data_IF_824113463838
#
_entry.id   IF_824113463838
#
_cell.length_a   1.000
_cell.length_b   1.000
_cell.length_c   1.000
_cell.angle_alpha   90.00
_cell.angle_beta   90.00
_cell.angle_gamma   90.00
#
_symmetry.space_group_name_H-M   'P 1'
#
loop_
_entity.id
_entity.type
_entity.pdbx_description
1 polymer ?
#
# COMPACT_ATOMS: atom_id res chain seq x y z
N UNK A 1 -9.51 -14.50 16.14
CA UNK A 1 -9.03 -12.93 16.14
C UNK A 1 -7.26 -13.85 16.10
N UNK A 2 -6.50 -12.33 15.31
CA UNK A 2 -5.40 -12.62 15.07
C UNK A 2 -4.77 -12.36 16.32
N UNK A 3 -3.65 -12.81 16.57
CA UNK A 3 -3.08 -12.60 17.16
C UNK A 3 -2.11 -11.05 17.38
N UNK A 4 -2.35 -9.96 18.18
CA UNK A 4 -1.97 -8.92 18.29
C UNK A 4 -0.67 -8.72 18.42
N UNK A 5 0.17 -9.56 18.98
CA UNK A 5 1.90 -9.84 19.21
C UNK A 5 2.15 -9.44 17.73
N UNK A 6 1.86 -10.14 16.52
CA UNK A 6 2.09 -10.57 15.25
C UNK A 6 2.38 -9.02 14.59
N UNK A 7 1.39 -8.17 15.02
CA UNK A 7 1.20 -6.74 14.27
C UNK A 7 2.10 -5.46 14.47
N UNK A 8 2.35 -5.18 13.95
CA UNK A 8 3.40 -3.43 14.20
C UNK A 8 2.45 -2.88 15.20
N UNK A 9 2.74 -1.86 15.86
CA UNK A 9 2.41 -1.26 16.86
C UNK A 9 0.90 -0.28 16.85
N UNK A 10 1.41 0.55 15.44
CA UNK A 10 0.55 1.21 14.77
C UNK A 10 -0.62 0.04 14.46
N UNK A 11 -0.55 -0.90 14.04
CA UNK A 11 -1.82 -2.00 13.66
C UNK A 11 -2.40 -2.37 14.81
N UNK A 12 -1.80 -2.89 15.59
CA UNK A 12 -1.97 -3.17 17.15
C UNK A 12 -2.88 -1.79 17.87
N UNK A 13 -2.65 -1.07 17.67
CA UNK A 13 -3.57 0.29 18.29
C UNK A 13 -4.82 0.46 18.01
N UNK A 14 -4.87 0.21 16.35
CA UNK A 14 -5.86 0.25 15.65
C UNK A 14 -6.91 -0.77 15.58
N UNK A 15 -6.30 -1.98 16.00
CA UNK A 15 -7.06 -3.17 16.15
C UNK A 15 -7.86 -3.43 17.32
N UNK A 16 -7.58 -2.83 18.31
CA UNK A 16 -8.65 -2.88 19.63
C UNK A 16 -10.01 -2.57 19.22
N UNK A 17 -10.76 -1.81 18.11
CA UNK A 17 -11.85 -1.37 18.27
C UNK A 17 -12.77 -2.11 16.83
N UNK A 18 -12.03 -2.90 16.19
CA UNK A 18 -12.81 -3.42 15.13
C UNK A 18 -13.71 -4.81 15.81
N UNK A 19 -15.03 -4.95 14.80
CA UNK A 19 -15.92 -6.08 15.12
C UNK A 19 -15.36 -6.67 14.13
N UNK A 20 -15.64 -8.13 14.41
CA UNK A 20 -15.72 -9.39 13.38
C UNK A 20 -17.06 -9.79 12.49
N UNK A 21 -17.25 -9.68 11.55
CA UNK A 21 -17.80 -10.25 10.88
C UNK A 21 -17.95 -11.97 11.02
N UNK A 22 -19.54 -12.64 10.61
CA UNK A 22 -19.60 -13.80 10.74
C UNK A 22 -19.63 -14.43 9.24
N UNK A 23 -19.90 -13.73 8.03
CA UNK A 23 -20.37 -14.22 6.90
C UNK A 23 -19.18 -14.72 6.36
N UNK A 24 -19.69 -15.28 5.27
CA UNK A 24 -18.88 -16.91 4.30
C UNK A 24 -18.43 -16.10 3.74
N UNK A 25 -17.01 -16.57 2.76
CA UNK A 25 -16.37 -15.75 2.31
C UNK A 25 -16.86 -16.41 1.03
N UNK A 26 -16.50 -14.76 0.54
CA UNK A 26 -17.38 -15.11 -1.72
C UNK A 26 -16.46 -15.50 -1.76
N UNK A 27 -16.56 -16.66 -2.64
CA UNK A 27 -16.07 -18.01 -3.39
C UNK A 27 -15.08 -17.28 -4.77
N UNK A 28 -15.01 -15.92 -5.06
CA UNK A 28 -14.26 -15.29 -6.24
C UNK A 28 -13.11 -14.78 -5.13
N UNK A 29 -13.25 -14.26 -3.69
CA UNK A 29 -12.20 -14.37 -3.19
C UNK A 29 -10.96 -15.47 -2.71
N UNK A 30 -11.99 -16.13 -2.20
CA UNK A 30 -11.51 -17.86 -1.83
C UNK A 30 -10.69 -18.23 -2.83
N UNK A 31 -11.14 -18.00 -3.94
CA UNK A 31 -9.92 -18.22 -5.75
C UNK A 31 -8.30 -17.66 -5.58
N UNK A 32 -8.55 -16.42 -5.24
CA UNK A 32 -7.45 -15.72 -4.56
C UNK A 32 -6.71 -16.43 -4.00
N UNK A 33 -7.29 -16.33 -2.63
CA UNK A 33 -6.32 -17.05 -1.38
C UNK A 33 -5.85 -18.51 -2.04
N UNK A 34 -7.04 -19.52 -2.64
CA UNK A 34 -6.52 -20.88 -2.78
C UNK A 34 -5.19 -20.90 -3.80
N UNK A 35 -4.96 -19.65 -4.53
CA UNK A 35 -4.00 -19.62 -6.22
C UNK A 35 -2.64 -19.29 -5.18
N UNK A 36 -3.27 -18.08 -4.19
CA UNK A 36 -2.00 -17.53 -3.14
C UNK A 36 -1.08 -18.89 -2.61
N UNK A 37 -1.92 -19.49 -2.19
CA UNK A 37 -1.58 -20.59 -0.92
C UNK A 37 -0.59 -21.40 -1.57
N UNK A 38 -1.10 -22.13 -3.18
CA UNK A 38 -0.38 -23.06 -4.20
C UNK A 38 0.80 -22.04 -4.27
N UNK A 39 0.78 -21.31 -4.73
CA UNK A 39 1.77 -20.09 -4.95
C UNK A 39 2.93 -19.91 -3.75
N UNK A 40 2.51 -20.03 -2.63
CA UNK A 40 3.26 -19.65 -1.27
C UNK A 40 4.13 -20.32 -0.87
N UNK A 41 3.51 -21.94 -1.42
CA UNK A 41 4.07 -23.42 -1.44
C UNK A 41 5.18 -23.86 -2.11
N UNK A 42 5.76 -22.54 -3.56
CA UNK A 42 6.70 -23.02 -4.02
C UNK A 42 7.68 -22.92 -3.86
N UNK A 43 9.26 -23.77 -4.49
CA UNK A 43 10.34 -23.50 -4.04
C UNK A 43 11.12 -22.62 -3.97
N UNK A 44 11.38 -21.58 -3.10
CA UNK A 44 12.41 -20.40 -2.95
C UNK A 44 13.64 -20.90 -3.93
N UNK A 45 14.20 -19.88 -5.40
CA UNK A 45 15.30 -20.28 -4.96
C UNK A 45 16.59 -18.36 -5.12
N UNK A 46 17.30 -19.00 -4.57
CA UNK A 46 17.88 -17.79 -4.37
C UNK A 46 19.47 -17.93 -4.50
N UNK A 47 20.12 -17.00 -5.04
CA UNK A 47 21.50 -16.75 -5.68
C UNK A 47 22.19 -15.52 -4.93
N UNK A 48 23.15 -15.53 -4.61
CA UNK A 48 24.23 -14.17 -3.39
C UNK A 48 24.53 -13.93 -4.78
N UNK A 49 24.97 -12.63 -4.81
CA UNK A 49 26.11 -11.93 -5.72
C UNK A 49 27.15 -10.68 -4.41
N UNK A 50 27.56 -10.23 -5.54
CA UNK A 50 28.63 -9.17 -4.74
C UNK A 50 27.71 -8.30 -4.60
N UNK A 51 27.66 -7.55 -3.53
CA UNK A 51 26.74 -6.20 -3.42
C UNK A 51 27.55 -5.27 -4.08
N UNK A 52 26.09 -4.41 -5.07
CA UNK A 52 26.33 -3.45 -4.83
C UNK A 52 26.85 -1.73 -4.41
N UNK A 53 27.80 -1.84 -4.73
CA UNK A 53 28.61 -0.57 -4.03
C UNK A 53 27.90 0.38 -3.10
N UNK A 54 28.03 0.64 -1.60
CA UNK A 54 27.07 1.19 -1.28
C UNK A 54 26.94 2.07 -1.35
N UNK A 55 27.99 3.51 -1.88
CA UNK A 55 27.68 4.96 -2.50
C UNK A 55 26.72 4.92 -3.78
N UNK A 56 26.96 3.99 -4.09
CA UNK A 56 25.87 3.44 -5.65
C UNK A 56 24.35 3.68 -5.14
N UNK A 57 24.59 2.48 -4.05
CA UNK A 57 23.30 2.62 -3.41
C UNK A 57 22.59 3.80 -3.15
N UNK A 58 23.14 4.70 -1.67
CA UNK A 58 22.42 5.51 -1.57
C UNK A 58 22.69 6.96 -2.65
N UNK A 59 23.38 6.69 -3.49
CA UNK A 59 23.11 8.21 -4.66
C UNK A 59 22.06 7.42 -5.64
N UNK A 60 21.21 6.47 -5.30
CA UNK A 60 20.31 5.55 -6.07
C UNK A 60 18.98 6.90 -5.48
N UNK A 61 19.02 5.95 -4.58
CA UNK A 61 18.03 6.87 -3.45
C UNK A 61 17.93 8.08 -3.12
N UNK A 62 18.65 8.29 -3.47
CA UNK A 62 19.35 10.05 -2.96
C UNK A 62 18.20 10.81 -4.31
N UNK A 63 19.01 9.95 -5.54
CA UNK A 63 18.10 10.68 -6.98
C UNK A 63 16.75 10.50 -7.12
N UNK A 64 16.05 9.06 -6.58
CA UNK A 64 14.56 8.99 -6.05
C UNK A 64 14.22 9.66 -5.38
N UNK A 65 14.58 10.21 -4.41
CA UNK A 65 13.68 11.12 -3.33
C UNK A 65 13.95 12.63 -4.00
N UNK A 66 15.13 12.71 -4.90
CA UNK A 66 14.85 14.13 -6.22
C UNK A 66 13.91 13.70 -6.78
N UNK A 67 13.36 13.16 -7.30
CA UNK A 67 12.75 13.01 -8.36
C UNK A 67 10.96 13.89 -8.27
N UNK A 68 11.10 13.12 -6.99
CA UNK A 68 9.78 13.80 -6.11
C UNK A 68 9.45 14.56 -5.55
N UNK A 69 10.47 15.14 -4.87
CA UNK A 69 10.81 16.43 -3.84
C UNK A 69 11.91 16.99 -4.55
N UNK A 70 11.38 18.50 -4.03
CA UNK A 70 12.38 19.33 -4.34
C UNK A 70 13.23 19.88 -3.04
N UNK A 71 12.82 18.85 -1.79
CA UNK A 71 13.54 19.38 -0.69
C UNK A 71 15.08 18.55 -0.21
N UNK A 72 15.79 19.29 -0.54
CA UNK A 72 17.30 18.20 -0.89
C UNK A 72 17.93 18.04 0.73
N UNK A 73 17.66 19.23 1.79
CA UNK A 73 18.10 18.36 3.04
C UNK A 73 16.77 17.65 3.71
N UNK A 74 16.14 16.88 3.53
CA UNK A 74 15.17 16.14 3.64
C UNK A 74 15.58 15.07 4.80
N UNK A 75 14.77 14.67 6.00
CA UNK A 75 14.92 13.61 7.16
C UNK A 75 15.59 12.19 6.01
N UNK A 76 14.88 11.41 5.19
CA UNK A 76 14.97 10.65 3.98
C UNK A 76 16.66 10.79 3.47
N UNK A 77 16.64 11.73 2.81
CA UNK A 77 18.06 11.67 2.57
C UNK A 77 19.29 11.80 3.63
N UNK A 78 19.30 12.25 4.39
CA UNK A 78 20.15 12.48 5.78
C UNK A 78 20.03 10.98 6.45
N UNK A 79 18.78 10.10 6.56
CA UNK A 79 19.04 8.64 6.69
C UNK A 79 19.52 7.58 6.06
N UNK A 80 19.58 7.96 4.28
CA UNK A 80 19.93 7.19 3.81
C UNK A 80 21.43 7.19 3.34
N UNK A 81 22.14 8.55 4.37
CA UNK A 81 23.35 8.94 4.08
C UNK A 81 24.08 8.00 4.94
N UNK A 82 23.27 7.80 6.10
CA UNK A 82 23.76 6.98 7.73
C UNK A 82 23.31 5.56 6.98
N UNK A 83 22.70 4.94 6.50
CA UNK A 83 22.90 3.80 6.32
C UNK A 83 24.31 2.86 5.66
N UNK A 84 24.72 1.66 5.87
CA UNK A 84 26.01 1.48 5.62
C UNK A 84 26.04 -0.08 5.62
N UNK A 85 24.91 -1.02 5.54
CA UNK A 85 24.82 -2.25 4.79
C UNK A 85 24.40 -2.60 3.49
N UNK A 86 24.55 -3.02 2.48
CA UNK A 86 23.97 -3.78 1.48
C UNK A 86 23.38 -5.09 1.60
N UNK A 87 23.06 -5.81 0.95
CA UNK A 87 22.86 -6.66 0.05
C UNK A 87 22.57 -6.95 -1.37
N UNK A 88 22.76 -7.89 -1.90
CA UNK A 88 22.22 -7.82 -3.49
C UNK A 88 22.19 -9.77 -3.67
N UNK A 89 21.08 -9.88 -3.83
CA UNK A 89 20.83 -11.12 -5.05
C UNK A 89 20.28 -11.16 -5.99
N UNK A 90 20.25 -12.38 -6.42
CA UNK A 90 19.19 -12.73 -7.61
C UNK A 90 17.89 -13.54 -6.98
N UNK A 91 16.62 -13.92 -7.57
CA UNK A 91 15.55 -14.97 -7.06
C UNK A 91 15.07 -15.15 -8.68
N UNK A 92 15.04 -16.80 -8.78
CA UNK A 92 15.02 -17.37 -9.83
C UNK A 92 13.24 -17.31 -9.64
N UNK A 93 12.24 -17.21 -10.59
CA UNK A 93 10.71 -17.05 -11.12
C UNK A 93 10.80 -17.84 -12.06
N UNK A 94 9.24 -18.64 -12.67
CA UNK A 94 8.69 -19.12 -13.37
C UNK A 94 8.94 -18.59 -15.04
N UNK A 95 9.43 -17.45 -14.79
CA UNK A 95 9.98 -16.74 -16.20
C UNK A 95 10.91 -15.53 -16.27
N UNK A 96 11.54 -15.96 -15.36
CA UNK A 96 13.21 -14.70 -15.66
C UNK A 96 13.99 -14.85 -14.24
N UNK A 97 14.73 -14.23 -14.04
CA UNK A 97 15.23 -13.72 -12.98
C UNK A 97 15.48 -12.14 -12.34
N UNK A 98 15.07 -12.08 -11.16
CA UNK A 98 14.67 -10.56 -10.78
C UNK A 98 16.18 -10.37 -9.67
N UNK A 99 16.48 -9.53 -9.94
CA UNK A 99 17.90 -8.71 -9.05
C UNK A 99 17.27 -7.78 -8.16
N UNK A 100 17.66 -8.62 -6.97
CA UNK A 100 17.15 -7.38 -5.36
C UNK A 100 18.50 -6.97 -5.37
N UNK A 101 18.19 -5.67 -4.27
CA UNK A 101 19.43 -4.74 -3.86
C UNK A 101 18.95 -3.87 -2.38
N UNK A 102 19.03 -4.41 -1.60
CA UNK A 102 18.67 -3.57 0.12
C UNK A 102 19.79 -2.54 0.09
N UNK A 103 19.47 -1.58 0.78
CA UNK A 103 20.02 -0.55 1.52
C UNK A 103 19.17 -0.52 3.25
N UNK A 104 19.76 -0.66 3.46
CA UNK A 104 19.77 -0.88 5.44
C UNK A 104 20.73 -0.06 6.17
N UNK A 105 20.50 -0.13 7.79
CA UNK A 105 22.07 -0.02 8.93
C UNK A 105 21.84 -0.80 10.00
N UNK A 106 20.51 -1.40 10.29
CA UNK A 106 20.16 -2.07 11.61
C UNK A 106 19.94 -3.70 11.08
N UNK A 107 20.22 -4.89 12.08
CA UNK A 107 19.81 -5.85 11.07
C UNK A 107 18.42 -5.91 10.72
N UNK A 108 18.04 -6.00 9.41
CA UNK A 108 16.81 -6.18 8.83
C UNK A 108 16.61 -7.82 7.59
N UNK A 109 17.44 -8.87 8.67
CA UNK A 109 17.85 -10.13 7.49
C UNK A 109 16.19 -10.60 7.31
N UNK A 110 15.03 -10.47 8.57
CA UNK A 110 13.62 -10.80 8.35
C UNK A 110 12.57 -10.40 7.59
N UNK A 111 12.83 -8.97 7.70
CA UNK A 111 12.06 -7.69 6.82
C UNK A 111 12.91 -8.44 5.23
N UNK A 112 13.82 -8.52 4.87
CA UNK A 112 14.72 -8.99 3.83
C UNK A 112 13.81 -10.02 3.32
N UNK A 113 13.72 -11.49 4.14
CA UNK A 113 13.29 -12.34 3.55
C UNK A 113 11.60 -12.50 3.15
N UNK A 114 10.96 -11.53 4.07
CA UNK A 114 9.51 -11.40 4.50
C UNK A 114 9.43 -10.89 2.76
N UNK A 115 9.94 -9.71 2.25
CA UNK A 115 10.25 -9.56 0.59
C UNK A 115 10.13 -10.11 0.13
N UNK A 116 11.38 -10.77 -0.12
CA UNK A 116 12.16 -11.87 -0.68
C UNK A 116 10.71 -13.37 -1.23
N UNK A 117 10.08 -13.43 -0.10
CA UNK A 117 9.27 -14.45 -0.03
C UNK A 117 7.96 -14.21 -0.61
N UNK A 118 7.11 -12.80 -0.30
CA UNK A 118 6.23 -12.13 -1.04
C UNK A 118 6.40 -11.89 -2.42
N UNK A 119 7.55 -11.68 -2.62
CA UNK A 119 7.95 -11.48 -4.49
C UNK A 119 7.48 -12.79 -4.63
N UNK A 120 8.64 -13.41 -4.51
CA UNK A 120 8.22 -15.19 -4.99
C UNK A 120 6.95 -15.56 -4.98
N UNK A 121 6.32 -15.25 -4.21
CA UNK A 121 5.09 -16.02 -4.07
C UNK A 121 4.07 -15.33 -5.16
N UNK A 122 3.89 -13.66 -5.03
CA UNK A 122 3.70 -13.30 -6.21
C UNK A 122 4.00 -13.17 -7.59
N UNK A 123 5.18 -13.28 -8.19
CA UNK A 123 5.67 -14.42 -9.19
C UNK A 123 5.19 -15.43 -9.89
N UNK A 124 4.98 -16.69 -8.98
CA UNK A 124 4.49 -17.77 -8.99
C UNK A 124 2.88 -17.67 -9.22
N UNK A 125 2.07 -16.42 -8.09
CA UNK A 125 0.69 -16.22 -8.79
C UNK A 125 0.25 -16.08 -10.50
N UNK A 126 1.56 -14.65 -10.52
CA UNK A 126 1.00 -13.97 -11.64
C UNK A 126 2.23 -15.01 -12.74
N UNK A 127 2.14 -16.24 -12.53
CA UNK A 127 3.37 -17.20 -13.44
C UNK A 127 3.49 -16.81 -14.92
N UNK A 128 2.89 -16.03 -15.87
CA UNK A 128 3.32 -16.30 -17.11
C UNK A 128 3.63 -14.83 -17.58
N UNK A 129 4.13 -14.18 -16.35
CA UNK A 129 4.52 -12.46 -16.98
C UNK A 129 5.91 -13.03 -16.96
N UNK A 130 6.55 -12.30 -18.15
CA UNK A 130 8.27 -12.18 -18.12
C UNK A 130 8.83 -10.92 -16.91
N UNK A 131 9.61 -11.73 -15.78
CA UNK A 131 10.37 -10.96 -14.75
C UNK A 131 11.85 -10.94 -15.62
N UNK A 132 12.44 -10.99 -16.52
CA UNK A 132 13.71 -11.56 -16.77
C UNK A 132 14.37 -10.02 -16.54
N UNK A 133 15.49 -9.53 -16.02
CA UNK A 133 16.44 -8.53 -16.07
C UNK A 133 15.54 -7.61 -15.14
N UNK A 134 14.51 -7.81 -14.17
CA UNK A 134 13.66 -6.65 -13.50
C UNK A 134 14.68 -6.58 -11.89
N UNK A 135 14.97 -5.11 -11.74
CA UNK A 135 15.68 -4.40 -11.18
C UNK A 135 14.71 -4.26 -9.67
N UNK A 136 14.60 -5.15 -8.59
CA UNK A 136 14.11 -4.13 -7.62
C UNK A 136 15.25 -3.56 -6.36
N UNK A 137 15.11 -2.06 -6.45
CA UNK A 137 15.87 -1.53 -4.89
C UNK A 137 15.11 -0.97 -4.15
N UNK A 138 15.05 -1.80 -2.66
CA UNK A 138 14.92 -1.74 -1.57
C UNK A 138 15.86 -0.32 -0.31
N UNK A 139 14.99 0.67 -0.06
CA UNK A 139 15.31 1.07 1.17
C UNK A 139 14.94 0.69 2.50
N UNK A 140 15.53 0.35 3.30
CA UNK A 140 14.29 0.02 4.35
C UNK A 140 14.67 0.96 5.29
N UNK A 141 13.88 1.80 5.27
CA UNK A 141 14.28 3.37 6.25
C UNK A 141 12.95 3.14 6.78
N UNK A 142 13.14 3.33 8.70
CA UNK A 142 11.90 3.24 9.15
C UNK A 142 10.87 4.19 9.82
N UNK A 143 11.08 5.57 8.60
CA UNK A 143 9.99 6.04 8.70
C UNK A 143 8.73 5.65 8.64
N UNK A 144 7.79 6.39 9.34
CA UNK A 144 6.32 6.03 9.44
C UNK A 144 5.45 6.97 8.81
N UNK A 145 4.16 6.63 8.83
CA UNK A 145 3.06 7.62 8.05
C UNK A 145 2.24 8.01 9.04
N UNK A 146 2.92 9.11 9.79
CA UNK A 146 2.65 9.63 10.79
C UNK A 146 2.12 11.58 10.53
N UNK A 147 0.88 11.58 10.96
CA UNK A 147 0.57 13.04 11.04
C UNK A 147 1.01 13.98 11.86
N UNK A 148 2.34 14.17 12.36
CA UNK A 148 2.88 15.10 13.23
C UNK A 148 2.98 16.56 12.99
N UNK A 149 2.61 17.52 13.42
CA UNK A 149 2.49 18.91 13.02
C UNK A 149 2.46 20.05 14.27
N UNK A 150 3.82 20.75 14.15
CA UNK A 150 3.79 21.18 15.73
C UNK A 150 3.65 22.66 15.56
N UNK A 151 2.19 23.15 14.52
CA UNK A 151 1.69 24.36 14.42
C UNK A 151 0.27 24.50 13.58
N UNK A 152 -0.33 24.74 14.61
CA UNK A 152 -1.80 24.64 14.11
C UNK A 152 -1.90 25.81 13.07
N UNK A 153 -1.03 26.95 12.95
CA UNK A 153 -1.34 28.05 12.28
C UNK A 153 -0.83 27.87 10.66
N UNK A 154 -0.66 26.22 10.38
CA UNK A 154 0.11 26.69 8.88
C UNK A 154 -0.64 25.92 7.94
N UNK A 155 -0.62 26.76 6.83
CA UNK A 155 -1.45 26.23 5.18
C UNK A 155 -1.53 25.03 5.16
N UNK A 156 -2.32 24.43 4.61
CA UNK A 156 -2.05 22.70 3.99
C UNK A 156 -0.89 22.55 3.53
N UNK A 157 -0.54 23.50 2.43
CA UNK A 157 0.73 23.52 1.44
C UNK A 157 1.85 23.44 2.47
N UNK A 158 1.76 24.44 3.56
CA UNK A 158 3.05 24.25 4.80
C UNK A 158 3.10 23.37 5.20
N UNK A 159 1.82 22.38 5.78
CA UNK A 159 2.13 21.11 6.53
C UNK A 159 2.22 19.76 5.60
N UNK A 160 2.25 20.23 4.24
CA UNK A 160 2.57 18.77 3.83
C UNK A 160 3.80 19.18 3.13
N UNK A 161 4.62 20.41 3.27
CA UNK A 161 5.73 20.49 2.36
C UNK A 161 6.67 19.97 4.06
N UNK A 162 5.98 20.32 5.04
CA UNK A 162 6.55 19.59 6.53
C UNK A 162 6.45 18.37 6.71
N UNK A 163 5.28 17.67 6.31
CA UNK A 163 5.29 16.09 6.09
C UNK A 163 6.54 15.66 5.62
N UNK A 164 6.28 16.29 4.23
CA UNK A 164 7.68 15.80 3.50
C UNK A 164 9.15 15.85 3.69
N UNK A 165 9.40 17.68 4.24
CA UNK A 165 11.44 17.56 4.78
C UNK A 165 11.28 16.61 5.98
N UNK A 166 9.87 16.14 6.45
CA UNK A 166 10.56 15.18 7.80
C UNK A 166 10.10 13.65 7.23
N UNK A 167 9.85 13.28 6.07
CA UNK A 167 9.63 11.96 6.01
C UNK A 167 8.37 11.04 6.29
N UNK A 168 7.82 12.03 6.89
CA UNK A 168 6.76 11.25 7.61
C UNK A 168 5.17 11.19 6.50
N UNK A 169 4.12 11.06 7.00
CA UNK A 169 2.72 10.85 6.08
C UNK A 169 2.73 11.70 4.51
N UNK A 170 2.05 11.36 3.33
CA UNK A 170 1.85 11.92 2.02
C UNK A 170 3.30 11.75 1.34
N UNK A 171 4.29 11.06 1.38
CA UNK A 171 5.38 10.92 0.59
C UNK A 171 5.19 9.52 -0.28
N UNK A 172 5.84 9.83 -1.63
CA UNK A 172 5.86 8.73 -2.09
C UNK A 172 6.83 7.68 -1.86
N UNK A 173 6.78 6.26 -1.67
CA UNK A 173 7.44 5.53 -1.02
C UNK A 173 7.85 4.72 -1.81
N UNK A 174 7.08 4.22 -3.22
CA UNK A 174 7.15 3.36 -4.47
C UNK A 174 6.98 4.10 -6.12
N UNK A 175 7.78 3.50 -7.14
CA UNK A 175 7.68 3.57 -8.25
C UNK A 175 8.11 2.88 -9.26
N UNK A 176 7.38 2.48 -10.32
CA UNK A 176 7.42 1.20 -11.31
C UNK A 176 8.04 2.40 -12.50
N UNK A 177 9.28 2.09 -13.03
CA UNK A 177 9.47 2.01 -14.41
C UNK A 177 9.50 0.55 -15.00
N UNK A 178 8.49 0.30 -16.05
CA UNK A 178 8.11 -0.38 -16.80
C UNK A 178 9.37 -0.69 -17.91
N UNK A 179 9.27 -0.13 -18.79
CA UNK A 179 10.05 0.21 -19.45
C UNK A 179 11.47 -0.39 -19.50
N UNK A 180 12.02 0.29 -18.33
CA UNK A 180 13.34 0.04 -17.59
C UNK A 180 13.34 -0.96 -16.86
N UNK A 181 12.50 -1.93 -16.17
CA UNK A 181 12.41 -2.88 -15.93
C UNK A 181 12.93 -2.65 -14.11
N UNK A 182 12.59 -1.38 -13.44
CA UNK A 182 12.98 -1.09 -12.51
C UNK A 182 11.71 -0.76 -11.47
N UNK A 183 12.13 -1.38 -10.45
CA UNK A 183 11.21 -0.59 -8.99
C UNK A 183 11.75 -0.44 -7.45
N UNK A 184 11.50 0.72 -7.36
CA UNK A 184 11.40 1.22 -6.07
C UNK A 184 11.35 1.13 -5.15
N UNK A 185 11.04 0.64 -3.91
CA UNK A 185 10.25 0.70 -2.17
C UNK A 185 11.60 1.34 -1.33
N UNK A 186 10.69 2.27 -0.71
CA UNK A 186 11.44 3.06 0.02
C UNK A 186 10.87 3.48 2.01
N UNK A 187 10.42 2.38 1.90
CA UNK A 187 9.76 2.33 3.46
C UNK A 187 9.02 1.13 4.28
N UNK A 188 9.93 0.74 5.08
CA UNK A 188 9.67 -0.46 6.11
C UNK A 188 7.91 -0.56 6.42
N UNK A 189 7.64 0.29 6.55
CA UNK A 189 6.11 -0.01 6.97
C UNK A 189 5.39 -0.11 5.73
N UNK A 190 4.63 -1.40 6.02
CA UNK A 190 3.63 -1.52 4.80
C UNK A 190 4.41 -2.22 3.64
N UNK A 191 5.75 -3.08 3.77
CA UNK A 191 6.18 -2.76 2.69
C UNK A 191 6.23 -4.24 1.91
N UNK A 192 5.37 -5.28 2.24
CA UNK A 192 4.89 -6.02 1.38
C UNK A 192 3.66 -5.11 0.47
N UNK A 193 2.84 -4.83 0.93
CA UNK A 193 1.40 -4.46 0.34
C UNK A 193 2.69 -3.50 -0.93
N UNK A 194 2.78 -2.49 -0.03
CA UNK A 194 3.71 -1.08 -1.22
C UNK A 194 4.73 -2.30 -2.76
N UNK A 195 5.49 -3.29 -2.22
CA UNK A 195 5.72 -4.21 -3.02
C UNK A 195 4.67 -4.99 -4.35
N UNK A 196 3.98 -5.47 -3.91
CA UNK A 196 2.41 -5.67 -4.67
C UNK A 196 1.90 -4.69 -5.24
N UNK A 197 1.87 -3.19 -4.75
CA UNK A 197 1.08 -2.36 -5.65
C UNK A 197 1.90 -2.01 -6.88
N UNK A 198 3.86 -2.04 -6.74
CA UNK A 198 4.91 -1.68 -7.98
C UNK A 198 4.49 -3.27 -8.37
N UNK A 199 5.07 -4.00 -7.82
CA UNK A 199 4.32 -5.48 -9.10
C UNK A 199 3.36 -5.47 -10.22
N UNK A 200 2.39 -4.52 -8.96
CA UNK A 200 0.57 -4.73 -10.38
C UNK A 200 0.89 -3.54 -11.49
N UNK A 201 1.81 -2.27 -11.18
CA UNK A 201 1.70 -1.43 -12.15
C UNK A 201 2.89 -2.41 -13.28
N UNK A 202 4.04 -3.06 -12.65
CA UNK A 202 5.32 -3.85 -13.37
C UNK A 202 4.27 -4.96 -14.19
N UNK A 203 3.41 -5.89 -13.81
CA UNK A 203 2.57 -6.55 -14.59
C UNK A 203 1.65 -6.26 -15.36
N UNK A 204 1.21 -4.80 -15.23
CA UNK A 204 -0.10 -4.02 -15.85
C UNK A 204 -1.08 -4.28 -16.09
N UNK A 205 -1.44 -4.93 -15.00
CA UNK A 205 -3.24 -5.36 -14.51
C UNK A 205 -4.23 -3.70 -14.65
N UNK A 206 -3.45 -2.59 -14.33
CA UNK A 206 -3.48 -1.34 -14.45
C UNK A 206 -3.56 -0.73 -15.51
N UNK A 207 -3.04 -1.28 -16.75
CA UNK A 207 -2.74 -0.56 -18.26
C UNK A 207 -4.11 -0.24 -18.76
N UNK A 208 -4.78 -0.51 -18.75
CA UNK A 208 -6.19 -0.51 -19.55
C UNK A 208 -7.19 1.16 -18.71
N UNK A 209 -6.68 1.55 -17.81
CA UNK A 209 -7.26 2.56 -17.04
C UNK A 209 -6.37 3.50 -16.98
N UNK A 210 -4.63 3.66 -16.89
CA UNK A 210 -4.12 4.72 -17.27
C UNK A 210 -4.32 5.89 -18.19
N UNK A 211 -5.05 5.47 -18.82
CA UNK A 211 -5.92 6.66 -20.01
C UNK A 211 -7.59 6.89 -19.90
N UNK A 212 -8.11 6.56 -18.71
CA UNK A 212 -9.04 7.11 -18.32
C UNK A 212 -9.27 7.76 -17.57
N UNK A 213 -9.89 9.08 -17.66
CA UNK A 213 -10.08 9.78 -16.78
C UNK A 213 -11.28 9.98 -16.05
N UNK A 214 -11.55 10.12 -15.10
CA UNK A 214 -12.74 9.87 -14.04
C UNK A 214 -13.16 11.35 -13.68
N UNK A 215 -13.93 12.29 -13.84
CA UNK A 215 -14.37 13.24 -13.02
C UNK A 215 -15.46 13.04 -12.34
N UNK A 216 -14.94 13.19 -10.65
CA UNK A 216 -15.60 13.49 -9.78
C UNK A 216 -16.20 15.01 -9.75
N UNK A 217 -16.94 15.04 -8.64
CA UNK A 217 -18.10 16.39 -8.33
C UNK A 217 -17.05 16.84 -6.78
N UNK A 218 -16.55 16.37 -6.33
CA UNK A 218 -15.77 16.10 -4.74
C UNK A 218 -14.36 17.85 -4.94
N UNK A 219 -14.31 18.05 -4.05
CA UNK A 219 -13.79 19.68 -3.55
C UNK A 219 -12.20 19.23 -3.63
N UNK A 220 -11.90 18.63 -4.86
CA UNK A 220 -10.00 17.93 -5.00
C UNK A 220 -9.79 18.99 -6.43
N UNK A 221 -8.33 19.50 -6.53
CA UNK A 221 -7.40 19.59 -7.32
C UNK A 221 -6.29 18.43 -7.66
N UNK A 222 -6.26 18.31 -8.52
CA UNK A 222 -6.93 18.29 -9.75
C UNK A 222 -8.72 17.69 -9.70
N UNK A 223 -9.46 18.12 -10.69
CA UNK A 223 -10.68 17.55 -10.87
C UNK A 223 -10.84 15.83 -11.37
N UNK A 224 -10.28 15.70 -12.17
CA UNK A 224 -9.92 14.37 -13.25
C UNK A 224 -8.84 13.65 -11.81
N UNK A 225 -9.20 12.27 -11.72
CA UNK A 225 -8.04 11.49 -10.89
C UNK A 225 -7.88 10.59 -11.70
N UNK A 226 -7.04 9.55 -11.33
CA UNK A 226 -5.83 8.93 -11.95
C UNK A 226 -6.61 6.91 -11.32
N UNK A 227 -7.85 6.68 -12.05
CA UNK A 227 -8.33 5.25 -11.45
C UNK A 227 -7.46 4.22 -11.47
N UNK A 228 -6.27 4.72 -12.14
CA UNK A 228 -5.17 3.24 -12.37
C UNK A 228 -5.00 2.86 -11.14
N UNK A 229 -4.45 4.09 -10.06
CA UNK A 229 -3.96 4.31 -8.74
C UNK A 229 -4.93 3.58 -8.33
N UNK A 230 -6.08 3.47 -7.74
CA UNK A 230 -7.25 3.70 -7.05
C UNK A 230 -7.36 2.00 -7.50
N UNK A 231 -7.31 0.98 -8.64
CA UNK A 231 -7.21 -0.29 -8.96
C UNK A 231 -5.49 -1.16 -7.88
N UNK A 232 -4.71 -0.46 -8.70
CA UNK A 232 -3.26 -0.51 -8.28
C UNK A 232 -3.77 -1.09 -6.70
N UNK A 233 -4.15 -0.07 -5.92
CA UNK A 233 -4.35 0.11 -4.56
C UNK A 233 -4.69 -0.96 -4.10
N UNK A 234 -5.82 -1.18 -4.31
CA UNK A 234 -7.41 -2.06 -4.30
C UNK A 234 -6.63 -3.28 -4.00
N UNK A 235 -6.00 -3.65 -5.69
CA UNK A 235 -5.15 -5.11 -5.69
C UNK A 235 -4.56 -5.24 -4.65
N UNK A 236 -3.61 -3.97 -4.28
CA UNK A 236 -2.43 -4.41 -3.53
C UNK A 236 -2.89 -4.65 -1.96
N UNK A 237 -4.29 -4.26 -1.60
CA UNK A 237 -4.78 -4.75 -0.45
C UNK A 237 -4.63 -6.29 -0.36
N UNK A 238 -6.06 -6.44 -1.49
CA UNK A 238 -6.71 -7.80 -1.53
C UNK A 238 -5.34 -8.74 -1.70
N UNK A 239 -4.72 -8.73 -2.76
CA UNK A 239 -3.23 -9.29 -2.44
C UNK A 239 -2.38 -10.13 -1.31
N UNK A 240 -2.00 -8.43 -0.21
CA UNK A 240 -1.35 -8.39 0.46
C UNK A 240 -2.11 -9.25 1.85
N UNK A 241 -3.60 -9.07 1.82
CA UNK A 241 -4.09 -9.90 2.89
C UNK A 241 -4.84 -11.44 2.44
N UNK A 242 -4.63 -11.81 1.63
CA UNK A 242 -4.00 -13.38 0.77
C UNK A 242 -3.21 -13.70 1.65
N UNK A 243 -1.66 -13.20 1.52
CA UNK A 243 -0.67 -13.64 1.90
C UNK A 243 -0.41 -13.39 3.22
N UNK A 244 -0.56 -12.60 3.70
CA UNK A 244 -0.73 -12.42 4.90
C UNK A 244 -1.62 -13.51 6.20
N UNK A 245 -2.73 -13.67 5.10
CA UNK A 245 -3.59 -14.52 5.40
C UNK A 245 -3.10 -15.92 5.64
N UNK A 246 -2.83 -16.33 4.90
CA UNK A 246 -1.19 -17.61 5.04
C UNK A 246 -0.35 -17.76 5.86
N UNK A 247 0.04 -16.55 5.81
CA UNK A 247 1.48 -16.28 6.87
C UNK A 247 0.86 -16.64 8.65
N UNK A 248 -0.09 -16.14 8.71
CA UNK A 248 -0.56 -15.95 10.16
C UNK A 248 -0.99 -17.19 10.44
N UNK A 249 -1.72 -18.17 9.16
CA UNK A 249 -2.02 -19.49 9.61
C UNK A 249 -1.22 -20.39 9.43
N UNK A 250 0.35 -20.32 9.12
CA UNK A 250 1.59 -20.70 9.35
C UNK A 250 2.27 -21.06 11.11
N UNK A 251 1.70 -19.51 11.31
CA UNK A 251 1.93 -19.39 12.99
C UNK A 251 0.76 -19.82 13.82
N UNK A 252 -0.20 -20.29 13.81
CA UNK A 252 -1.34 -20.61 13.97
C UNK A 252 -1.99 -21.64 13.28
N UNK A 253 -1.96 -22.68 13.19
CA UNK A 253 -2.38 -24.00 11.87
C UNK A 253 -3.86 -23.66 12.29
N UNK A 254 -4.01 -23.64 13.95
CA UNK A 254 -5.62 -24.38 14.47
C UNK A 254 -6.71 -23.16 13.97
N UNK A 255 -6.50 -21.68 13.02
CA UNK A 255 -7.00 -21.49 12.76
C UNK A 255 -7.52 -21.47 11.07
N UNK A 256 -8.77 -21.10 10.53
CA UNK A 256 -9.04 -21.64 9.14
C UNK A 256 -8.43 -20.50 8.38
N UNK A 257 -7.76 -20.28 7.45
CA UNK A 257 -7.44 -19.58 6.69
C UNK A 257 -8.08 -18.89 5.68
N UNK A 258 -9.42 -19.36 5.64
CA UNK A 258 -10.60 -18.61 5.26
C UNK A 258 -11.27 -17.25 6.24
N UNK A 259 -11.34 -17.85 7.26
CA UNK A 259 -11.52 -17.07 8.42
C UNK A 259 -10.49 -15.86 8.81
N UNK A 260 -9.57 -16.36 8.71
CA UNK A 260 -8.00 -15.13 8.80
C UNK A 260 -8.40 -14.25 7.92
N UNK A 261 -8.60 -15.03 6.18
CA UNK A 261 -9.01 -13.88 4.70
C UNK A 261 -10.06 -12.77 5.07
N UNK A 262 -11.19 -13.37 5.60
CA UNK A 262 -11.94 -12.93 5.79
C UNK A 262 -12.24 -11.93 6.44
N UNK A 263 -11.39 -11.99 7.89
CA UNK A 263 -11.63 -11.41 8.82
C UNK A 263 -10.65 -9.78 8.39
N UNK A 264 -8.94 -10.52 7.55
CA UNK A 264 -8.41 -8.98 7.47
C UNK A 264 -8.85 -8.29 6.30
N UNK A 265 -10.00 -8.79 5.33
CA UNK A 265 -10.89 -7.83 4.36
C UNK A 265 -11.45 -7.06 5.01
N UNK A 266 -12.17 -7.23 5.87
CA UNK A 266 -13.32 -6.81 6.40
C UNK A 266 -12.64 -5.93 7.82
N UNK A 267 -11.35 -6.08 8.00
CA UNK A 267 -11.18 -4.94 8.73
C UNK A 267 -10.40 -3.91 7.96
N UNK A 268 -9.53 -3.77 6.91
CA UNK A 268 -9.28 -3.65 5.97
C UNK A 268 -10.34 -2.25 5.35
N UNK A 269 -11.77 -2.90 5.12
CA UNK A 269 -12.41 -2.35 4.30
C UNK A 269 -13.20 -1.07 5.55
N UNK A 270 -12.87 -1.29 6.72
CA UNK A 270 -13.81 -0.77 7.87
C UNK A 270 -12.50 0.46 7.98
N UNK A 271 -10.89 -0.06 7.95
CA UNK A 271 -10.19 0.93 8.30
C UNK A 271 -10.38 2.11 6.71
N UNK A 272 -10.37 1.18 6.01
CA UNK A 272 -10.65 2.32 4.72
C UNK A 272 -11.62 3.45 4.90
N UNK A 273 -12.55 3.20 5.28
CA UNK A 273 -13.92 4.02 5.62
C UNK A 273 -12.85 5.40 6.86
N UNK A 274 -12.65 4.84 8.16
CA UNK A 274 -11.87 5.30 9.08
C UNK A 274 -10.83 6.08 8.44
N UNK A 275 -9.87 5.71 7.37
CA UNK A 275 -8.68 6.75 7.04
C UNK A 275 -9.02 7.81 6.02
N UNK A 276 -10.13 7.19 5.72
CA UNK A 276 -11.27 8.67 4.66
C UNK A 276 -11.48 9.76 5.14
N UNK A 277 -12.18 9.61 6.07
CA UNK A 277 -12.39 10.52 7.56
C UNK A 277 -11.55 10.67 8.18
N UNK A 278 -10.67 10.18 8.42
CA UNK A 278 -9.20 10.99 8.59
C UNK A 278 -8.82 11.89 7.68
N UNK A 279 -8.56 11.96 6.58
CA UNK A 279 -8.09 12.42 5.57
C UNK A 279 -8.77 13.56 5.43
N UNK A 280 -10.35 13.69 5.59
CA UNK A 280 -11.36 14.91 5.78
C UNK A 280 -10.97 15.41 6.70
N UNK A 281 -10.66 15.17 8.22
CA UNK A 281 -10.51 15.97 9.09
C UNK A 281 -8.80 16.56 9.07
N UNK A 282 -8.05 15.99 8.14
CA UNK A 282 -7.19 16.85 7.83
C UNK A 282 -6.79 17.78 7.07
N UNK A 283 -8.12 18.11 6.46
CA UNK A 283 -8.66 19.04 5.68
C UNK A 283 -9.36 20.00 5.86
N UNK A 284 -9.85 19.60 7.55
CA UNK A 284 -11.00 20.93 8.01
C UNK A 284 -11.99 20.51 7.53
N UNK A 285 -12.61 19.29 7.06
CA UNK A 285 -13.93 18.66 7.36
C UNK A 285 -14.45 18.00 8.59
N UNK A 286 -15.32 18.19 9.28
CA UNK A 286 -15.95 17.51 10.60
C UNK A 286 -17.56 17.02 10.73
N UNK A 287 -18.16 16.31 11.32
CA UNK A 287 -19.20 15.88 11.10
C UNK A 287 -19.91 16.17 10.20
N UNK A 288 -20.10 17.95 10.78
CA UNK A 288 -21.32 18.91 10.10
C UNK A 288 -21.21 18.96 8.79
N UNK A 289 -19.62 19.27 7.82
CA UNK A 289 -19.35 19.74 6.53
C UNK A 289 -18.87 18.80 5.66
N UNK A 290 -18.68 17.24 6.54
CA UNK A 290 -17.84 16.68 5.43
C UNK A 290 -18.92 15.74 4.12
N UNK A 291 -19.55 16.53 3.98
CA UNK A 291 -20.38 15.88 2.70
C UNK A 291 -20.58 17.22 1.62
N UNK A 292 -20.28 18.49 2.46
CA UNK A 292 -19.60 19.50 1.28
C UNK A 292 -18.75 19.79 0.51
N UNK A 293 -17.45 18.07 0.96
CA UNK A 293 -16.37 18.08 0.35
C UNK A 293 -17.07 17.35 -1.41
N UNK A 294 -18.38 16.40 -1.31
CA UNK A 294 -18.85 15.43 -2.44
C UNK A 294 -19.70 16.13 -3.13
N UNK A 295 -19.89 17.42 -2.40
CA UNK A 295 -20.95 18.60 -3.09
C UNK A 295 -19.89 19.68 -3.98
N UNK A 296 -18.32 19.42 -3.68
CA UNK A 296 -17.65 20.03 -4.51
C UNK A 296 -17.62 21.53 -3.35
N UNK A 297 -17.67 21.46 -2.64
CA UNK A 297 -18.05 23.03 -2.02
C UNK A 297 -17.19 23.23 -0.71
N UNK A 298 -16.24 24.20 -0.81
CA UNK A 298 -15.19 24.46 -0.09
C UNK A 298 -14.00 24.29 -1.04
N UNK A 299 -13.24 24.67 -0.01
CA UNK A 299 -11.44 24.68 -0.94
C UNK A 299 -10.97 23.73 -1.39
N UNK A 300 -10.47 23.83 -2.48
CA UNK A 300 -10.18 22.71 -3.40
C UNK A 300 -8.89 22.50 -3.18
N UNK A 301 -8.74 20.87 -2.13
CA UNK A 301 -7.69 20.40 -1.95
C UNK A 301 -6.57 20.21 -2.97
N UNK A 302 -5.29 20.51 -2.41
CA UNK A 302 -4.39 19.95 -3.69
C UNK A 302 -3.84 18.78 -3.00
N UNK A 303 -3.05 17.95 -3.49
CA UNK A 303 -2.62 17.02 -3.02
C UNK A 303 -0.86 16.56 -3.30
N UNK A 304 -0.03 16.08 -1.80
CA UNK A 304 1.40 15.93 -2.46
C UNK A 304 1.20 14.10 -3.28
N UNK A 305 0.32 13.60 -3.06
CA UNK A 305 0.10 12.12 -3.86
C UNK A 305 -1.26 12.06 -3.97
N UNK A 306 -1.16 10.99 -5.05
CA UNK A 306 -2.80 10.74 -5.25
C UNK A 306 -3.51 10.34 -4.04
N UNK A 307 -4.16 11.06 -2.92
CA UNK A 307 -4.91 10.69 -2.11
C UNK A 307 -6.60 10.06 -2.28
N UNK A 308 -6.81 10.50 -3.13
CA UNK A 308 -8.51 10.70 -4.29
C UNK A 308 -8.49 9.22 -4.17
N UNK A 309 -7.59 8.87 -4.91
CA UNK A 309 -7.50 7.25 -5.58
C UNK A 309 -7.10 6.60 -4.84
N UNK A 310 -5.87 6.19 -3.89
CA UNK A 310 -5.05 5.35 -3.24
C UNK A 310 -6.10 5.52 -1.64
N UNK A 311 -6.80 6.60 -1.55
CA UNK A 311 -7.84 6.26 -0.21
C UNK A 311 -9.45 6.57 -0.13
N UNK A 312 -9.87 7.25 -1.06
CA UNK A 312 -11.27 7.44 -1.47
C UNK A 312 -11.56 6.70 -2.66
N UNK A 313 -11.22 6.53 -3.83
CA UNK A 313 -11.97 5.33 -4.86
C UNK A 313 -11.41 3.83 -4.17
N UNK A 314 -10.68 3.67 -3.40
CA UNK A 314 -9.73 2.46 -2.83
C UNK A 314 -10.87 1.99 -1.82
N UNK A 315 -11.26 3.11 -1.00
CA UNK A 315 -12.34 2.75 -0.26
C UNK A 315 -14.00 2.21 -0.99
N UNK A 316 -14.43 2.81 -1.47
CA UNK A 316 -15.86 2.35 -2.55
C UNK A 316 -15.15 0.85 -3.46
N UNK A 317 -14.05 0.51 -3.83
CA UNK A 317 -13.51 -0.58 -3.90
C UNK A 317 -13.86 -1.64 -3.51
N UNK A 318 -13.25 -1.22 -2.22
CA UNK A 318 -13.47 -2.24 -0.51
C UNK A 318 -14.65 -2.48 -0.21
N UNK A 319 -15.56 -1.54 0.01
CA UNK A 319 -17.06 -1.85 0.12
C UNK A 319 -17.79 -2.61 -0.70
N UNK A 320 -17.14 -2.74 -2.13
CA UNK A 320 -17.97 -3.60 -3.27
C UNK A 320 -16.73 -4.64 -3.93
N UNK A 321 -15.88 -4.91 -3.44
CA UNK A 321 -15.21 -5.88 -3.55
C UNK A 321 -15.25 -7.30 -4.14
N UNK A 322 -16.97 -7.99 -3.91
CA UNK A 322 -17.20 -8.69 -4.67
C UNK A 322 -17.74 -8.86 -5.75
N UNK A 323 -17.35 -7.47 -6.57
CA UNK A 323 -18.19 -6.88 -8.05
C UNK A 323 -16.93 -7.09 -8.49
N UNK A 324 -15.59 -7.64 -8.21
CA UNK A 324 -14.48 -7.61 -9.25
C UNK A 324 -14.55 -9.04 -9.22
N UNK A 325 -14.11 -9.26 -11.22
CA UNK A 325 -14.21 -10.37 -11.49
C UNK A 325 -12.83 -11.33 -10.91
N UNK A 326 -12.76 -12.95 -10.76
CA UNK A 326 -11.89 -13.59 -10.38
C UNK A 326 -10.97 -13.58 -11.19
N UNK A 327 -10.83 -12.96 -12.62
CA UNK A 327 -9.32 -13.09 -12.88
C UNK A 327 -8.22 -12.12 -12.73
N UNK A 328 -9.00 -11.25 -12.06
CA UNK A 328 -7.95 -9.80 -11.76
C UNK A 328 -7.22 -9.33 -12.40
N UNK A 329 -7.71 -9.01 -13.78
CA UNK A 329 -7.16 -8.03 -14.66
C UNK A 329 -8.29 -7.28 -15.18
N UNK A 330 -7.74 -5.93 -15.29
CA UNK A 330 -9.29 -4.95 -15.55
C UNK A 330 -9.65 -5.03 -16.72
N UNK A 331 -11.06 -6.09 -16.72
CA UNK A 331 -11.04 -5.99 -18.59
C UNK A 331 -12.36 -5.10 -19.08
N UNK A 332 -13.05 -4.91 -17.85
CA UNK A 332 -14.77 -4.14 -18.10
C UNK A 332 -14.11 -2.75 -17.66
N UNK A 333 -13.43 -1.57 -17.99
CA UNK A 333 -13.70 -0.21 -17.61
C UNK A 333 -14.86 0.46 -17.55
N UNK A 334 -15.77 -0.10 -18.08
CA UNK A 334 -17.14 0.60 -18.11
C UNK A 334 -17.95 0.79 -16.77
N UNK A 335 -17.60 -0.61 -16.21
CA UNK A 335 -18.13 -1.66 -15.42
C UNK A 335 -17.97 -0.60 -14.13
N UNK A 336 -15.93 -0.51 -13.80
CA UNK A 336 -15.37 -0.11 -12.68
C UNK A 336 -15.63 1.42 -12.85
N UNK A 337 -15.54 2.14 -13.77
CA UNK A 337 -16.34 2.95 -13.44
C UNK A 337 -17.86 3.91 -13.18
N UNK A 338 -18.74 2.78 -13.49
CA UNK A 338 -19.95 2.65 -12.58
C UNK A 338 -20.04 2.98 -11.23
N UNK A 339 -19.31 1.64 -10.75
CA UNK A 339 -19.07 1.33 -9.76
C UNK A 339 -18.30 2.75 -8.77
N UNK A 340 -16.97 3.08 -8.96
CA UNK A 340 -16.68 4.10 -8.59
C UNK A 340 -17.60 5.67 -8.37
N UNK A 341 -18.74 6.05 -9.53
CA UNK A 341 -19.69 7.28 -9.25
C UNK A 341 -20.92 6.66 -8.42
N UNK A 342 -20.44 6.10 -7.45
CA UNK A 342 -21.54 5.51 -6.79
C UNK A 342 -21.31 5.51 -5.21
N UNK A 343 -21.09 6.95 -4.69
CA UNK A 343 -20.38 7.18 -3.17
C UNK A 343 -21.53 7.58 -2.35
N UNK A 344 -23.01 7.64 -2.77
CA UNK A 344 -23.76 7.67 -2.00
C UNK A 344 -23.47 7.09 -0.47
N UNK A 345 -22.95 5.25 -0.28
CA UNK A 345 -22.85 4.30 0.16
C UNK A 345 -21.63 5.01 1.25
N UNK A 346 -20.78 5.48 0.46
CA UNK A 346 -19.71 5.83 1.03
C UNK A 346 -19.66 6.83 1.81
N UNK A 347 -20.42 7.77 1.50
CA UNK A 347 -20.90 9.54 2.45
C UNK A 347 -21.96 8.95 3.94
N UNK A 348 -22.75 8.01 3.30
CA UNK A 348 -23.89 7.52 4.86
C UNK A 348 -22.86 6.49 5.89
N UNK A 349 -22.22 5.90 5.03
CA UNK A 349 -21.14 5.18 6.10
C UNK A 349 -19.60 5.63 6.80
N UNK A 350 -19.66 7.08 6.26
CA UNK A 350 -18.20 8.22 6.60
C UNK A 350 -18.79 8.40 8.09
N UNK A 351 -19.71 8.86 8.06
CA UNK A 351 -20.87 9.77 9.07
C UNK A 351 -20.24 9.49 10.59
N UNK A 352 -20.21 7.72 10.68
CA UNK A 352 -19.70 7.49 11.72
C UNK A 352 -18.46 7.57 12.58
N UNK A 353 -17.57 7.81 11.55
CA UNK A 353 -16.06 8.25 11.75
C UNK A 353 -15.63 9.51 11.78
N UNK A 354 -16.92 10.73 11.60
CA UNK A 354 -16.54 12.05 11.19
C UNK A 354 -16.26 12.80 12.89
N UNK A 355 -17.15 12.10 13.92
CA UNK A 355 -17.40 12.64 15.06
C UNK A 355 -16.33 12.34 16.23
N UNK A 356 -15.11 11.39 15.12
CA UNK A 356 -14.06 10.96 16.53
C UNK A 356 -13.18 12.05 16.02
N UNK A 357 -11.64 11.97 17.03
CA UNK A 357 -10.41 12.91 16.74
C UNK A 357 -9.69 12.10 15.78
N UNK A 358 -8.92 12.64 15.17
CA UNK A 358 -7.98 12.35 13.91
C UNK A 358 -7.14 11.08 14.43
N UNK A 359 -6.77 10.22 14.09
CA UNK A 359 -5.53 9.41 14.28
C UNK A 359 -4.69 9.87 13.51
N UNK A 360 -3.50 9.77 14.10
CA UNK A 360 -2.32 10.07 14.13
C UNK A 360 -1.19 9.47 12.77
N UNK A 361 -1.40 8.36 13.19
CA UNK A 361 -0.84 7.22 11.90
C UNK A 361 -1.92 6.87 10.91
N UNK A 362 -1.46 7.33 9.96
CA UNK A 362 -2.39 6.82 8.42
C UNK A 362 -1.59 6.35 7.58
N UNK A 363 -1.00 4.97 8.10
CA UNK A 363 -1.00 3.96 7.24
C UNK A 363 -1.83 3.53 6.30
N UNK A 364 -2.07 2.74 5.04
CA UNK A 364 -2.69 2.89 3.83
C UNK A 364 -3.31 1.25 4.26
N UNK A 365 -2.48 0.20 4.72
CA UNK A 365 -3.09 -1.01 5.60
C UNK A 365 -3.71 -0.77 6.87
N UNK A 366 -4.58 -1.67 7.05
CA UNK A 366 -5.10 -1.78 8.79
C UNK A 366 -4.31 -2.78 9.44
N UNK A 367 -3.84 -4.09 8.67
CA UNK A 367 -3.16 -4.90 9.17
C UNK A 367 -1.34 -4.69 8.56
N UNK A 368 -0.18 -4.73 9.35
CA UNK A 368 0.80 -4.64 8.93
C UNK A 368 1.48 -5.32 10.01
N UNK A 369 2.11 -6.36 9.37
CA UNK A 369 2.79 -7.60 9.97
C UNK A 369 3.91 -6.97 10.68
N UNK A 370 4.44 -6.99 11.80
CA UNK A 370 5.51 -7.25 12.45
C UNK A 370 6.92 -8.41 11.84
N UNK A 371 7.19 -7.94 11.06
CA UNK A 371 8.17 -8.76 10.04
C UNK A 371 9.67 -9.10 10.85
N UNK A 372 9.73 -8.33 11.71
CA UNK A 372 11.18 -8.22 12.64
C UNK A 372 10.94 -9.62 13.96
N UNK A 373 9.80 -9.85 13.66
CA UNK A 373 9.87 -10.40 15.08
C UNK A 373 9.31 -12.19 14.88
N UNK A 374 8.67 -12.09 13.49
CA UNK A 374 8.28 -13.21 13.25
C UNK A 374 8.19 -14.29 12.44
N UNK A 375 9.30 -14.05 11.66
CA UNK A 375 10.23 -14.83 10.69
C UNK A 375 11.42 -15.56 10.97
#
# INVERSE_FOLDING_TARGET
MINPTYLTKSSQDKYIDMKISNEKLDPKLKKILDIMLVSFKKNLIIESKSPTKLQKMQKIFIQFHNMFSNIRDSKFVSDVKKFNKVITYTLDTPHGIITLNFLYDKNKIKVISAITHALHTFCNFFNKIDYDGLVIYVCLDDNKRDIIIFDDRKTYDEKIAYLQKNSLALNVSGMTDKNKKIVFLTRTEEIVKLLFHEMVHYIGLDEKLRRVNYTNNWAVAPVELNISETYTEFMAVLLNAAYQSIYIWCLDPKKSIDQIYRTILNMETIYSLRLTANILKFYGYDSATYENFFKGIGHKNSEAIPLWEYIFLRTICMMNMTFFPSNYVMNDVATFVKLLKNDRQLVENLEKYMSGPMDLNISYNMIDLDWEKHI
#
